data_IF_906400153749
#
_entry.id   IF_906400153749
#
_cell.length_a   1.000
_cell.length_b   1.000
_cell.length_c   1.000
_cell.angle_alpha   90.00
_cell.angle_beta   90.00
_cell.angle_gamma   90.00
#
_symmetry.space_group_name_H-M   'P 1'
#
loop_
_entity.id
_entity.type
_entity.pdbx_description
1 polymer ?
#
# COMPACT_ATOMS: atom_id res chain seq x y z
N UNK A 1 -7.52 1.82 -1.16
CA UNK A 1 -6.26 1.55 -0.68
C UNK A 1 -5.20 2.33 -2.19
N UNK A 2 -3.77 3.05 -1.83
CA UNK A 2 -2.94 2.96 -2.80
C UNK A 2 -1.43 1.95 -1.99
N UNK A 3 -1.18 1.60 -2.74
CA UNK A 3 0.54 0.73 -2.56
C UNK A 3 1.22 0.36 -3.60
N UNK A 4 1.93 1.37 -3.64
CA UNK A 4 3.25 1.61 -4.71
C UNK A 4 4.13 1.92 -4.23
N UNK A 5 5.04 2.66 -4.87
CA UNK A 5 6.48 2.32 -4.33
C UNK A 5 7.40 1.67 -4.94
N UNK A 6 7.46 0.23 -4.95
CA UNK A 6 8.23 -0.60 -5.31
C UNK A 6 8.54 -0.57 -6.68
N UNK A 7 8.03 -1.05 -7.69
CA UNK A 7 8.37 -0.25 -9.02
C UNK A 7 9.06 0.88 -9.34
N UNK A 8 8.15 2.25 -8.71
CA UNK A 8 9.16 3.52 -8.64
C UNK A 8 10.51 3.43 -8.23
N UNK A 9 11.04 3.10 -7.30
CA UNK A 9 12.17 2.62 -6.80
C UNK A 9 12.85 2.04 -7.97
N UNK A 10 12.39 0.68 -8.33
CA UNK A 10 13.03 0.09 -9.18
C UNK A 10 13.39 0.63 -10.56
N UNK A 11 12.31 1.74 -10.96
CA UNK A 11 12.46 2.81 -12.57
C UNK A 11 13.40 3.50 -11.87
N UNK A 12 13.38 4.47 -10.77
CA UNK A 12 14.06 5.67 -10.39
C UNK A 12 15.83 4.84 -10.50
N UNK A 13 15.94 3.91 -9.76
CA UNK A 13 17.14 2.13 -10.11
C UNK A 13 18.00 2.72 -11.50
N UNK A 14 17.10 1.92 -12.16
CA UNK A 14 17.65 1.26 -13.39
C UNK A 14 17.52 3.12 -14.99
N UNK A 15 16.89 3.83 -14.70
CA UNK A 15 16.64 4.55 -15.53
C UNK A 15 16.05 3.89 -16.88
N UNK A 16 14.82 2.89 -16.97
CA UNK A 16 14.77 2.20 -17.69
C UNK A 16 13.09 2.41 -18.72
N UNK A 17 12.56 3.47 -17.87
CA UNK A 17 11.18 4.42 -18.53
C UNK A 17 11.83 5.93 -18.80
N UNK A 18 10.72 6.55 -19.65
CA UNK A 18 10.86 7.81 -19.98
C UNK A 18 10.97 8.76 -18.88
N UNK A 19 11.87 9.76 -19.01
CA UNK A 19 12.57 10.96 -17.79
C UNK A 19 11.09 11.09 -16.78
N UNK A 20 9.77 11.45 -17.91
CA UNK A 20 9.10 12.50 -17.25
C UNK A 20 7.77 11.34 -16.29
N UNK A 21 8.15 9.99 -16.28
CA UNK A 21 7.66 9.01 -15.67
C UNK A 21 8.16 8.36 -14.85
N UNK A 22 9.31 8.58 -15.06
CA UNK A 22 10.62 8.25 -13.08
C UNK A 22 9.98 8.85 -12.31
N UNK A 23 9.90 8.43 -11.17
CA UNK A 23 9.27 8.82 -9.79
C UNK A 23 10.58 8.78 -8.68
N UNK A 24 11.11 10.02 -8.72
CA UNK A 24 12.32 9.65 -7.09
C UNK A 24 11.55 9.93 -6.45
N UNK A 25 11.91 9.89 -4.94
CA UNK A 25 11.35 9.73 -3.50
C UNK A 25 10.61 11.19 -3.83
N UNK A 26 11.49 12.79 -3.49
CA UNK A 26 10.72 13.63 -3.39
C UNK A 26 9.59 13.88 -4.84
N UNK A 27 9.55 13.46 -6.15
CA UNK A 27 8.46 13.30 -6.71
C UNK A 27 7.38 12.45 -6.34
N UNK A 28 7.75 11.49 -5.56
CA UNK A 28 7.10 10.30 -5.26
C UNK A 28 6.03 10.88 -4.38
N UNK A 29 6.04 12.43 -2.66
CA UNK A 29 5.69 12.65 -2.66
C UNK A 29 4.06 13.52 -3.12
N UNK A 30 4.81 14.06 -4.09
CA UNK A 30 3.79 15.03 -4.82
C UNK A 30 2.72 13.78 -5.48
N UNK A 31 3.04 12.55 -6.50
CA UNK A 31 2.43 11.87 -6.83
C UNK A 31 0.88 11.56 -5.96
N UNK A 32 1.42 11.08 -4.66
CA UNK A 32 0.65 10.47 -3.54
C UNK A 32 -0.15 11.45 -3.02
N UNK A 33 -0.02 12.50 -2.92
CA UNK A 33 -0.46 13.99 -2.28
C UNK A 33 -1.54 13.82 -3.46
N UNK A 34 -1.26 14.02 -5.06
CA UNK A 34 -2.44 14.09 -5.18
C UNK A 34 -3.26 13.30 -5.74
N UNK A 35 -2.94 11.67 -6.13
CA UNK A 35 -3.65 10.61 -5.63
C UNK A 35 -4.58 11.07 -4.70
N UNK A 36 -4.14 10.89 -2.88
CA UNK A 36 -5.34 11.06 -2.16
C UNK A 36 -6.26 12.16 -2.73
N UNK A 37 -5.87 13.42 -2.59
CA UNK A 37 -7.01 14.86 -3.33
C UNK A 37 -7.92 14.13 -4.44
N UNK A 38 -7.37 13.59 -5.36
CA UNK A 38 -8.10 13.69 -6.41
C UNK A 38 -9.38 11.97 -5.83
N UNK A 39 -8.80 10.99 -5.42
CA UNK A 39 -9.74 10.21 -4.81
C UNK A 39 -10.60 10.75 -3.54
N UNK A 40 -10.33 11.66 -2.57
CA UNK A 40 -11.06 12.24 -1.82
C UNK A 40 -11.70 13.40 -2.83
N UNK A 41 -11.70 14.31 -3.79
CA UNK A 41 -12.70 14.47 -4.98
C UNK A 41 -13.72 13.62 -5.31
N UNK A 42 -13.09 12.53 -5.36
CA UNK A 42 -14.28 11.70 -5.71
C UNK A 42 -15.31 11.09 -5.06
N UNK A 43 -15.38 11.24 -3.44
CA UNK A 43 -16.05 10.75 -2.91
C UNK A 43 -15.25 9.28 -1.80
N UNK A 44 -14.32 9.43 -2.49
CA UNK A 44 -13.55 8.31 -1.38
C UNK A 44 -12.86 7.98 -0.09
N UNK A 45 -13.03 7.23 0.01
CA UNK A 45 -12.27 7.19 1.42
C UNK A 45 -10.66 6.38 1.13
N UNK A 46 -9.52 7.04 1.74
CA UNK A 46 -8.08 6.69 1.31
C UNK A 46 -7.70 5.84 2.55
N UNK A 47 -6.36 5.14 2.03
CA UNK A 47 -5.66 4.05 2.90
C UNK A 47 -4.50 4.34 2.03
N UNK A 48 -3.19 4.73 2.60
CA UNK A 48 -1.81 4.20 2.04
C UNK A 48 -1.34 2.97 2.64
N UNK A 49 -0.56 1.98 1.55
CA UNK A 49 0.00 1.23 2.45
C UNK A 49 1.91 1.26 2.60
N UNK A 50 2.40 1.12 2.83
CA UNK A 50 3.78 0.55 2.72
C UNK A 50 4.10 -0.62 1.71
N UNK A 51 4.86 -0.27 1.29
CA UNK A 51 5.79 -1.37 0.51
C UNK A 51 6.37 -2.40 1.55
N UNK A 52 6.50 -3.72 1.41
CA UNK A 52 7.46 -4.63 1.85
C UNK A 52 8.76 -4.39 1.97
N UNK A 53 10.05 -4.62 2.78
CA UNK A 53 11.44 -4.84 2.15
C UNK A 53 11.58 -6.04 1.05
N UNK A 54 12.47 -5.49 0.33
CA UNK A 54 12.95 -6.82 -0.65
C UNK A 54 14.63 -7.28 -0.53
N UNK A 55 14.57 -8.58 -0.71
CA UNK A 55 16.07 -8.35 -0.54
C UNK A 55 17.06 -8.51 -1.77
N UNK A 56 18.44 -9.70 -1.97
CA UNK A 56 19.35 -9.91 -2.53
C UNK A 56 19.74 -8.81 -3.85
N UNK A 57 19.10 -9.07 -4.91
CA UNK A 57 19.72 -7.90 -6.13
C UNK A 57 18.89 -6.76 -6.29
N UNK A 58 17.65 -6.78 -5.11
CA UNK A 58 16.40 -5.67 -4.96
C UNK A 58 17.21 -4.89 -4.40
N UNK A 59 18.11 -4.62 -3.03
CA UNK A 59 18.45 -3.99 -2.18
C UNK A 59 19.03 -2.65 -2.73
N UNK A 60 19.79 -2.76 -4.24
CA UNK A 60 20.08 -1.40 -4.76
C UNK A 60 19.12 -0.69 -5.17
N UNK A 61 17.55 -1.02 -5.24
CA UNK A 61 16.31 -0.44 -5.32
C UNK A 61 16.35 1.17 -4.76
N UNK A 62 16.83 0.69 -3.58
CA UNK A 62 16.61 1.63 -2.30
C UNK A 62 15.28 2.07 -2.09
N UNK A 63 14.32 1.00 -1.25
CA UNK A 63 12.65 1.44 -1.15
C UNK A 63 12.62 1.94 0.03
N UNK A 64 13.67 2.01 1.32
CA UNK A 64 13.75 3.28 2.71
C UNK A 64 13.19 4.25 2.14
N UNK A 65 14.01 5.11 0.99
CA UNK A 65 13.44 6.90 0.99
C UNK A 65 11.68 6.42 0.63
N UNK A 66 11.10 5.86 -0.07
CA UNK A 66 10.01 5.90 -0.51
C UNK A 66 9.24 6.10 0.67
N UNK A 67 9.26 4.47 1.31
CA UNK A 67 8.60 4.31 2.75
C UNK A 67 8.24 6.11 3.54
N UNK A 68 9.63 5.77 4.10
CA UNK A 68 9.73 7.40 4.77
C UNK A 68 8.85 9.04 3.87
N UNK A 69 8.81 9.20 2.43
CA UNK A 69 7.74 9.76 1.96
C UNK A 69 6.34 9.09 2.31
N UNK A 70 6.34 8.13 2.11
CA UNK A 70 4.43 7.47 2.14
C UNK A 70 4.43 7.84 3.47
N UNK A 71 5.19 8.05 4.54
CA UNK A 71 4.68 8.10 5.98
C UNK A 71 4.22 9.67 6.47
N UNK A 72 5.49 10.44 5.63
CA UNK A 72 4.84 11.85 5.90
C UNK A 72 3.62 12.31 4.94
N UNK A 73 3.32 11.79 3.84
CA UNK A 73 2.11 11.82 3.39
C UNK A 73 1.13 11.73 3.85
N UNK A 74 1.28 10.22 4.57
CA UNK A 74 -0.27 9.69 5.57
C UNK A 74 -0.51 10.82 6.66
N UNK A 75 0.36 11.03 7.35
CA UNK A 75 0.77 12.44 8.19
C UNK A 75 0.27 13.84 7.99
N UNK A 76 1.05 14.11 6.31
CA UNK A 76 0.60 15.26 5.95
C UNK A 76 -1.59 15.46 5.80
N UNK A 77 -1.67 14.49 4.76
CA UNK A 77 -3.48 14.52 4.38
C UNK A 77 -4.19 14.03 5.30
N UNK A 78 -3.56 13.34 6.60
CA UNK A 78 -4.28 13.00 7.31
C UNK A 78 -4.96 11.56 7.25
N UNK A 79 -4.64 10.58 6.31
CA UNK A 79 -5.25 8.97 5.99
C UNK A 79 -4.21 8.63 6.82
N UNK A 80 -4.91 7.11 7.04
CA UNK A 80 -4.55 5.92 7.36
C UNK A 80 -3.34 5.19 6.98
N UNK A 81 -2.69 4.99 7.58
CA UNK A 81 -0.98 4.39 6.85
C UNK A 81 -1.38 2.89 7.41
N UNK A 82 -1.02 1.59 5.97
CA UNK A 82 -0.74 0.49 6.98
C UNK A 82 0.52 0.01 6.94
N UNK A 83 1.16 0.27 7.80
CA UNK A 83 2.90 0.16 8.59
C UNK A 83 3.28 -1.42 7.89
N UNK A 84 4.15 -1.65 6.71
CA UNK A 84 4.67 -2.67 6.90
C UNK A 84 5.75 -2.90 6.20
N UNK A 85 6.95 -1.91 6.03
CA UNK A 85 8.33 -2.25 6.17
C UNK A 85 8.87 -2.21 7.06
N UNK A 86 8.95 -1.30 7.79
CA UNK A 86 9.77 -1.51 9.17
C UNK A 86 9.65 -2.74 10.15
N UNK A 87 7.35 -3.10 9.89
CA UNK A 87 7.30 -4.48 10.92
C UNK A 87 8.27 -5.51 10.52
N UNK A 88 7.37 -5.70 8.92
CA UNK A 88 8.16 -7.10 8.43
C UNK A 88 9.90 -7.13 8.24
N UNK A 89 10.61 -5.94 8.46
CA UNK A 89 12.31 -6.12 8.55
C UNK A 89 12.44 -6.52 10.13
N UNK A 90 11.60 -6.38 11.15
CA UNK A 90 11.38 -6.87 12.70
C UNK A 90 11.47 -8.44 12.77
N UNK A 91 10.67 -8.82 11.63
CA UNK A 91 10.65 -10.63 11.56
C UNK A 91 11.63 -11.58 11.50
N UNK A 92 11.89 -12.39 12.22
CA UNK A 92 13.07 -13.39 12.33
C UNK A 92 12.70 -14.12 11.19
N UNK A 93 13.75 -14.30 10.06
CA UNK A 93 13.94 -14.71 8.93
C UNK A 93 12.77 -14.36 8.06
N UNK A 94 12.73 -12.89 7.57
CA UNK A 94 11.36 -12.34 6.48
C UNK A 94 12.02 -12.50 5.22
N UNK A 95 12.95 -12.74 5.26
CA UNK A 95 13.52 -13.08 3.29
C UNK A 95 12.89 -14.28 3.13
N UNK A 96 12.82 -15.49 4.15
CA UNK A 96 12.04 -16.50 3.85
C UNK A 96 10.43 -16.62 3.24
N UNK A 97 9.74 -15.44 4.13
CA UNK A 97 8.76 -14.64 3.54
C UNK A 97 8.47 -13.92 1.81
N UNK A 98 9.68 -13.94 1.02
CA UNK A 98 9.77 -13.75 -0.02
C UNK A 98 9.26 -15.08 -1.19
N UNK A 99 9.62 -14.36 -2.49
CA UNK A 99 8.97 -15.38 -3.46
C UNK A 99 10.99 -15.69 -3.82
N UNK A 100 11.18 -16.92 -4.46
CA UNK A 100 13.06 -16.72 -4.73
C UNK A 100 13.74 -15.25 -5.34
N UNK A 101 12.97 -14.89 -6.59
CA UNK A 101 13.16 -13.25 -6.96
C UNK A 101 13.32 -12.57 -5.37
N UNK A 102 13.45 -12.52 -4.65
CA UNK A 102 13.50 -11.58 -3.66
C UNK A 102 12.67 -10.28 -3.18
N UNK A 103 11.88 -10.04 -4.47
CA UNK A 103 11.02 -8.81 -4.48
C UNK A 103 9.36 -9.34 -4.36
N UNK A 104 8.93 -10.21 -4.33
CA UNK A 104 7.21 -10.25 -4.18
C UNK A 104 6.99 -11.24 -3.24
N UNK A 105 6.09 -10.81 -2.16
CA UNK A 105 5.76 -11.46 -0.97
C UNK A 105 5.10 -13.00 -1.55
N UNK A 106 5.89 -13.98 -0.54
CA UNK A 106 4.88 -15.34 -0.53
C UNK A 106 3.62 -15.23 -0.12
N UNK A 107 2.67 -16.82 -0.40
CA UNK A 107 1.40 -16.60 -0.01
C UNK A 107 1.24 -15.83 1.51
N UNK A 108 2.63 -16.62 2.40
CA UNK A 108 2.55 -16.36 3.63
C UNK A 108 2.44 -15.11 4.30
N UNK A 109 3.72 -14.46 3.61
CA UNK A 109 3.38 -12.90 3.47
C UNK A 109 2.53 -11.87 3.27
N UNK A 110 1.93 -12.54 1.82
CA UNK A 110 0.77 -11.29 1.79
C UNK A 110 -0.21 -12.04 2.74
N UNK A 111 -0.94 -12.25 3.38
CA UNK A 111 -1.61 -13.36 4.75
C UNK A 111 -1.59 -12.42 5.71
N UNK A 112 0.08 -12.30 6.10
CA UNK A 112 0.54 -11.25 7.31
C UNK A 112 0.00 -9.80 6.81
N UNK A 113 0.30 -9.38 5.57
CA UNK A 113 0.26 -8.09 5.33
C UNK A 113 -1.56 -8.10 4.95
N UNK A 114 -2.12 -8.82 4.52
CA UNK A 114 -3.54 -8.59 4.48
C UNK A 114 -4.24 -8.57 5.61
N UNK A 115 -3.59 -8.86 6.93
CA UNK A 115 -4.14 -9.01 8.55
C UNK A 115 -3.75 -7.46 8.73
N UNK A 116 -2.59 -7.54 8.69
CA UNK A 116 -2.34 -5.99 9.40
C UNK A 116 -3.55 -4.88 8.18
N UNK A 117 -3.35 -5.06 7.25
CA UNK A 117 -4.34 -3.78 6.19
C UNK A 117 -5.63 -4.09 6.73
N UNK A 118 -6.14 -4.92 6.98
CA UNK A 118 -7.45 -5.66 7.17
C UNK A 118 -7.73 -4.93 8.88
N UNK A 119 -6.70 -4.61 10.23
CA UNK A 119 -6.30 -3.92 11.24
C UNK A 119 -6.93 -2.83 11.35
N UNK A 120 -5.86 -2.07 10.27
CA UNK A 120 -6.18 -0.90 10.21
C UNK A 120 -7.54 -0.27 9.33
N UNK A 121 -7.73 -0.92 8.16
CA UNK A 121 -9.36 -0.85 8.16
C UNK A 121 -10.58 -0.73 8.97
N UNK A 122 -10.33 -1.74 9.62
CA UNK A 122 -11.40 -1.72 10.79
C UNK A 122 -11.49 -0.89 11.70
N UNK A 123 -10.20 -0.44 11.91
CA UNK A 123 -9.93 0.42 13.56
C UNK A 123 -9.99 1.95 12.53
N UNK A 124 -10.12 2.47 11.52
CA UNK A 124 -10.58 3.75 10.88
C UNK A 124 -11.85 3.56 10.23
N UNK A 125 -12.47 2.70 10.00
CA UNK A 125 -13.82 2.51 8.83
C UNK A 125 -14.86 1.43 9.65
N UNK A 126 -14.84 0.54 10.68
CA UNK A 126 -15.19 -0.63 11.00
C UNK A 126 -16.80 -0.26 10.53
N UNK A 127 -17.16 0.85 11.39
CA UNK A 127 -18.84 1.12 11.60
C UNK A 127 -19.56 1.23 9.81
N UNK A 128 -18.59 1.90 9.32
CA UNK A 128 -19.13 2.61 7.58
C UNK A 128 -18.98 1.02 7.03
N UNK A 129 -17.98 0.43 7.20
CA UNK A 129 -17.61 -1.57 6.41
C UNK A 129 -18.76 -2.13 7.02
N UNK A 130 -18.99 -2.29 8.34
CA UNK A 130 -20.26 -3.08 8.76
C UNK A 130 -21.67 -2.48 8.04
N UNK A 131 -21.73 -1.42 7.84
CA UNK A 131 -23.29 -0.66 7.39
C UNK A 131 -23.14 -0.91 5.71
N UNK A 132 -21.85 -0.81 4.90
CA UNK A 132 -21.83 -1.35 3.10
C UNK A 132 -22.06 -2.66 3.46
N UNK A 133 -21.35 -3.41 4.41
CA UNK A 133 -21.65 -4.88 4.17
C UNK A 133 -23.50 -5.32 4.77
N UNK A 134 -24.61 -4.37 4.96
CA UNK A 134 -25.72 -4.88 5.25
C UNK A 134 -26.21 -4.50 4.16
N UNK A 135 -26.25 -3.40 3.62
CA UNK A 135 -26.65 -3.02 2.59
C UNK A 135 -26.29 -3.31 1.33
N UNK A 136 -25.55 -4.38 1.33
CA UNK A 136 -25.43 -5.21 0.27
C UNK A 136 -26.15 -6.28 -0.03
N UNK A 137 -26.37 -7.01 1.54
CA UNK A 137 -26.69 -8.13 1.73
C UNK A 137 -28.11 -7.94 1.48
N UNK A 138 -28.73 -6.98 2.22
CA UNK A 138 -30.31 -6.65 2.06
C UNK A 138 -30.85 -6.24 0.31
N UNK A 139 -29.50 -6.03 -0.24
CA UNK A 139 -29.95 -5.55 -2.16
C UNK A 139 -29.87 -6.82 -3.20
N UNK A 140 -29.03 -7.98 -2.78
CA UNK A 140 -28.82 -8.92 -2.98
C UNK A 140 -30.21 -9.94 -2.62
N UNK A 141 -30.04 -9.80 -1.61
CA UNK A 141 -31.72 -10.71 -0.96
C UNK A 141 -33.14 -10.08 -1.58
N UNK A 142 -32.85 -8.82 -1.89
CA UNK A 142 -34.33 -8.38 -3.09
C UNK A 142 -33.92 -8.67 -4.75
N UNK A 143 -32.68 -8.73 -4.76
CA UNK A 143 -32.22 -9.55 -6.45
C UNK A 143 -32.94 -10.59 -6.47
N UNK A 144 -32.95 -11.39 -5.36
CA UNK A 144 -33.66 -13.32 -5.28
C UNK A 144 -34.78 -13.33 -5.44
N UNK A 145 -35.55 -12.38 -4.78
CA UNK A 145 -37.06 -12.24 -5.34
C UNK A 145 -37.84 -11.67 -5.91
N UNK A 146 -37.23 -11.37 -7.24
CA UNK A 146 -37.84 -10.88 -8.23
C UNK A 146 -37.40 -11.66 -9.50
#
# INVERSE_FOLDING_TARGET
MLNFATNDARHFHFRDIEPDYRVSPDKYTAVMTQLVNIARAAGKEVILQEPHPICGGGEKWHIAPYVSKLDAVARAESVPLVRQYQRILQMKDWQSLLSPDCIHPSEELYRIKAQETFSVLVANYGPELAAAGQRHNADSEQMVKR
#
